data_IF_456929840826
#
_entry.id   IF_456929840826
#
_cell.length_a   1.000
_cell.length_b   1.000
_cell.length_c   1.000
_cell.angle_alpha   90.00
_cell.angle_beta   90.00
_cell.angle_gamma   90.00
#
_symmetry.space_group_name_H-M   'P 1'
#
loop_
_entity.id
_entity.type
_entity.pdbx_description
1 polymer ?
#
# COMPACT_ATOMS: atom_id res chain seq x y z
N UNK A 1 -10.34 -6.06 13.96
CA UNK A 1 -10.40 -4.95 13.24
C UNK A 1 -10.92 -5.07 11.61
N UNK A 2 -11.42 -4.11 11.11
CA UNK A 2 -12.43 -5.24 9.67
C UNK A 2 -11.14 -4.64 8.62
N UNK A 3 -10.57 -5.28 7.32
CA UNK A 3 -9.76 -5.17 6.34
C UNK A 3 -10.62 -4.55 5.07
N UNK A 4 -10.19 -3.93 4.56
CA UNK A 4 -11.06 -2.68 3.51
C UNK A 4 -10.49 -3.53 2.45
N UNK A 5 -10.88 -4.05 1.81
CA UNK A 5 -10.47 -4.25 0.36
C UNK A 5 -10.83 -3.21 -0.69
N UNK A 6 -9.47 -2.82 -1.41
CA UNK A 6 -9.49 -1.67 -1.93
C UNK A 6 -9.43 -1.96 -3.62
N UNK A 7 -9.64 -1.72 -5.44
CA UNK A 7 -9.20 -1.41 -6.52
C UNK A 7 -8.03 -0.90 -6.50
N UNK A 8 -7.06 -0.84 -7.35
CA UNK A 8 -6.26 0.08 -8.13
C UNK A 8 -6.35 1.19 -7.97
N UNK A 9 -7.81 1.57 -8.80
CA UNK A 9 -8.48 2.86 -8.79
C UNK A 9 -8.37 4.10 -7.79
N UNK A 10 -9.41 3.12 -6.88
CA UNK A 10 -9.96 3.25 -5.38
C UNK A 10 -8.31 4.00 -4.44
N UNK A 11 -7.20 2.74 -5.03
CA UNK A 11 -6.50 3.33 -3.81
C UNK A 11 -5.22 4.61 -4.44
N UNK A 12 -5.49 4.57 -5.97
CA UNK A 12 -4.85 5.37 -6.86
C UNK A 12 -5.24 7.17 -6.24
N UNK A 13 -6.92 7.14 -6.11
CA UNK A 13 -7.65 8.26 -5.95
C UNK A 13 -7.17 8.45 -4.07
N UNK A 14 -7.05 7.56 -3.35
CA UNK A 14 -6.81 7.80 -1.35
C UNK A 14 -5.70 8.33 -1.32
N UNK A 15 -4.32 7.84 -2.15
CA UNK A 15 -3.32 7.89 -2.07
C UNK A 15 -2.16 9.10 -2.94
N UNK A 16 -3.16 9.85 -3.57
CA UNK A 16 -2.91 10.51 -4.97
C UNK A 16 -1.98 9.92 -5.59
N UNK A 17 -1.82 8.88 -6.30
CA UNK A 17 -1.20 8.15 -7.52
C UNK A 17 -1.77 8.12 -8.62
N UNK A 18 -1.11 8.37 -9.89
CA UNK A 18 -1.64 7.08 -11.23
C UNK A 18 -2.08 5.89 -10.71
N UNK A 19 -2.85 5.23 -11.23
CA UNK A 19 -2.99 4.17 -11.04
C UNK A 19 -1.73 2.95 -12.08
N UNK A 20 -1.21 3.10 -12.48
CA UNK A 20 -0.16 2.92 -13.63
C UNK A 20 1.45 2.82 -12.33
N UNK A 21 1.30 4.05 -12.17
CA UNK A 21 2.23 3.87 -11.07
C UNK A 21 2.26 3.00 -9.65
N UNK A 22 1.02 2.85 -9.38
CA UNK A 22 0.64 1.30 -8.43
C UNK A 22 0.51 0.08 -9.08
N UNK A 23 0.72 0.11 -10.12
CA UNK A 23 0.37 -1.32 -10.73
C UNK A 23 1.99 -1.73 -11.16
N UNK A 24 3.42 -0.68 -11.56
CA UNK A 24 4.22 -1.11 -12.54
C UNK A 24 5.58 -0.60 -11.33
N UNK A 25 5.00 0.24 -10.52
CA UNK A 25 6.40 0.47 -9.89
C UNK A 25 5.86 0.15 -8.21
N UNK A 26 5.04 0.58 -7.40
CA UNK A 26 4.72 0.56 -6.35
C UNK A 26 4.11 -1.20 -5.80
N UNK A 27 3.70 -1.90 -6.69
CA UNK A 27 3.41 -3.60 -6.94
C UNK A 27 4.58 -4.43 -6.46
N UNK A 28 4.93 -5.42 -5.89
CA UNK A 28 5.94 -6.03 -6.12
C UNK A 28 7.18 -5.16 -5.79
N UNK A 29 7.45 -4.39 -5.25
CA UNK A 29 8.51 -3.38 -4.65
C UNK A 29 8.50 -2.68 -3.24
N UNK A 30 7.15 -2.52 -3.08
CA UNK A 30 6.88 -1.38 -1.98
C UNK A 30 5.33 -1.86 -1.32
N UNK A 31 4.99 -2.35 -2.35
CA UNK A 31 3.18 -2.75 -1.87
C UNK A 31 3.83 -4.18 -2.19
N UNK A 32 3.54 -5.38 -1.33
CA UNK A 32 3.98 -6.62 -0.91
C UNK A 32 2.98 -7.61 -1.03
N UNK A 33 2.47 -8.81 -1.80
CA UNK A 33 1.51 -9.67 -2.12
C UNK A 33 1.39 -10.24 -0.63
N UNK A 34 0.29 -10.80 -0.26
CA UNK A 34 -0.27 -11.50 0.86
C UNK A 34 -0.36 -10.40 2.25
N UNK A 35 0.68 -9.00 1.95
CA UNK A 35 0.32 -8.37 3.03
C UNK A 35 -0.70 -6.96 2.68
N UNK A 36 -0.13 -6.33 1.44
CA UNK A 36 -0.83 -4.96 0.94
C UNK A 36 -1.51 -5.60 0.19
N UNK A 37 -1.85 -6.34 -0.84
CA UNK A 37 -2.25 -6.85 -1.42
C UNK A 37 -2.70 -8.19 -1.62
N UNK A 38 -4.18 -8.76 -2.72
CA UNK A 38 -4.22 -10.19 -2.89
C UNK A 38 -4.49 -10.34 -4.05
N UNK A 39 -4.84 -11.72 -4.52
CA UNK A 39 -5.17 -11.93 -5.77
C UNK A 39 -6.25 -12.72 -5.82
N UNK A 40 -7.27 -12.43 -5.57
CA UNK A 40 -8.85 -13.28 -5.38
C UNK A 40 -9.02 -14.34 -6.85
N UNK A 41 -9.59 -15.19 -6.75
CA UNK A 41 -10.69 -15.81 -7.73
C UNK A 41 -9.43 -16.22 -8.80
N UNK A 42 -8.64 -16.72 -8.47
CA UNK A 42 -7.63 -17.24 -9.78
C UNK A 42 -6.64 -15.99 -10.26
N UNK A 43 -6.66 -15.24 -9.54
CA UNK A 43 -5.59 -13.72 -9.47
C UNK A 43 -5.99 -13.04 -10.67
N UNK A 44 -6.70 -13.18 -11.52
CA UNK A 44 -7.40 -12.43 -12.62
C UNK A 44 -7.70 -10.59 -11.81
N UNK A 45 -8.05 -10.66 -10.41
CA UNK A 45 -7.74 -9.37 -10.10
C UNK A 45 -6.81 -9.10 -8.87
N UNK A 46 -6.37 -7.99 -8.61
CA UNK A 46 -5.67 -7.33 -7.64
C UNK A 46 -6.70 -6.30 -6.56
N UNK A 47 -6.92 -6.96 -5.34
CA UNK A 47 -7.16 -6.10 -4.30
C UNK A 47 -6.07 -6.18 -3.26
N UNK A 48 -6.31 -4.07 -3.14
CA UNK A 48 -5.19 -4.16 -1.94
C UNK A 48 -5.69 -3.54 -0.44
N UNK A 49 -5.40 -3.58 1.02
CA UNK A 49 -6.37 -3.93 1.88
C UNK A 49 -5.64 -2.70 2.18
N UNK A 50 -6.13 -1.74 2.33
CA UNK A 50 -6.65 -0.04 2.82
C UNK A 50 -5.89 -0.28 4.12
N UNK A 51 -5.83 -0.77 5.83
CA UNK A 51 -5.41 -0.58 6.92
C UNK A 51 -3.67 -0.99 6.74
N UNK A 52 -3.75 -2.04 5.93
CA UNK A 52 -1.84 -2.06 5.70
C UNK A 52 -1.36 -1.47 5.06
N UNK A 53 -1.39 -0.75 4.23
CA UNK A 53 -1.20 0.57 3.32
C UNK A 53 -0.87 1.77 3.66
N UNK A 54 -1.74 2.31 4.71
CA UNK A 54 -2.06 3.36 5.54
C UNK A 54 -0.58 3.32 6.98
N UNK A 55 -0.80 1.66 7.32
CA UNK A 55 -0.05 1.71 8.59
C UNK A 55 1.51 1.45 8.21
N UNK A 56 1.98 1.23 6.53
CA UNK A 56 3.29 1.07 6.50
C UNK A 56 3.24 2.61 6.01
N UNK A 57 2.72 3.22 5.37
CA UNK A 57 2.92 5.05 5.46
C UNK A 57 2.97 5.80 6.54
N UNK A 58 2.17 5.30 7.64
CA UNK A 58 2.98 5.97 8.87
C UNK A 58 4.02 5.58 9.60
N UNK A 59 4.30 4.68 9.09
CA UNK A 59 5.76 4.13 9.85
C UNK A 59 7.16 4.75 9.21
N UNK A 60 6.77 5.10 8.19
CA UNK A 60 7.64 5.68 7.16
C UNK A 60 8.71 7.08 8.16
N UNK A 61 7.15 7.82 8.14
CA UNK A 61 7.54 9.26 9.11
C UNK A 61 8.20 8.78 10.66
N UNK A 62 7.62 8.22 10.79
CA UNK A 62 8.15 7.80 12.57
C UNK A 62 9.82 7.24 12.43
N UNK A 63 10.71 6.51 11.53
CA UNK A 63 12.17 6.31 11.19
C UNK A 63 12.89 7.33 10.79
N UNK A 64 12.05 8.46 9.90
CA UNK A 64 13.38 9.40 9.87
C UNK A 64 13.34 10.19 10.61
N UNK A 65 12.26 10.79 11.45
CA UNK A 65 12.30 11.49 12.85
C UNK A 65 13.24 11.18 13.79
N UNK A 66 13.41 9.77 13.99
CA UNK A 66 14.19 8.94 15.19
C UNK A 66 15.67 9.25 14.77
N UNK A 67 16.00 9.17 13.61
CA UNK A 67 17.74 10.16 13.13
C UNK A 67 18.08 11.24 13.54
N UNK A 68 16.59 11.65 13.36
CA UNK A 68 16.84 13.42 13.40
C UNK A 68 17.07 14.24 14.98
N UNK A 69 16.72 12.68 16.04
CA UNK A 69 16.45 13.34 17.05
C UNK A 69 17.99 12.84 17.64
N UNK A 70 18.33 12.50 17.08
CA UNK A 70 19.99 11.60 18.05
C UNK A 70 21.17 12.89 17.53
N UNK A 71 20.87 14.03 16.89
CA UNK A 71 21.78 14.79 16.79
C UNK A 71 21.49 15.88 17.38
#
# INVERSE_FOLDING_TARGET
>A
MNLTYITTKELAERIHYNERTIRNQLKDSVLIEGIHYIRPFGGRKILYVWERIEEDMTKTTLGSLHSLQLL
#
